data_IF_417514330835
#
_entry.id   IF_417514330835
#
_cell.length_a   1.000
_cell.length_b   1.000
_cell.length_c   1.000
_cell.angle_alpha   90.00
_cell.angle_beta   90.00
_cell.angle_gamma   90.00
#
_symmetry.space_group_name_H-M   'P 1'
#
loop_
_entity.id
_entity.type
_entity.pdbx_description
1 polymer ?
#
# COMPACT_ATOMS: atom_id res chain seq x y z
N UNK A 1 5.20 -5.00 17.06
CA UNK A 1 5.83 -5.39 18.33
C UNK A 1 4.81 -5.51 19.05
N UNK A 2 4.31 -6.62 19.84
CA UNK A 2 3.04 -6.83 20.94
C UNK A 2 3.19 -5.22 22.03
N UNK A 3 2.43 -4.84 22.15
CA UNK A 3 2.09 -3.48 23.05
C UNK A 3 2.17 -4.15 24.83
N UNK A 4 2.88 -3.75 25.36
CA UNK A 4 2.47 -3.60 26.91
C UNK A 4 2.50 -2.76 27.98
N UNK A 5 2.65 -2.47 28.98
CA UNK A 5 2.51 -1.39 29.48
C UNK A 5 3.60 -1.34 30.89
N UNK A 6 4.39 -0.49 30.87
CA UNK A 6 5.46 -0.79 31.61
C UNK A 6 4.69 -0.84 33.44
N UNK A 7 3.74 -0.05 33.40
CA UNK A 7 2.64 0.02 35.13
C UNK A 7 2.58 -1.63 35.59
N UNK A 8 2.80 -2.41 34.28
CA UNK A 8 1.66 -3.73 34.38
C UNK A 8 3.28 -4.73 34.96
N UNK A 9 4.14 -4.35 34.56
CA UNK A 9 5.53 -5.49 34.55
C UNK A 9 5.72 -5.51 35.57
N UNK A 10 6.49 -6.79 36.62
CA UNK A 10 7.56 -6.61 37.56
C UNK A 10 8.78 -6.69 37.44
N UNK A 11 9.60 -6.39 38.31
CA UNK A 11 10.76 -5.99 38.77
C UNK A 11 11.61 -6.93 37.37
N UNK A 12 12.21 -8.08 37.29
CA UNK A 12 12.44 -8.90 36.35
C UNK A 12 11.80 -8.27 34.94
N UNK A 13 11.01 -8.05 35.00
CA UNK A 13 10.57 -8.21 33.26
C UNK A 13 10.61 -6.48 33.27
N UNK A 14 11.14 -5.71 33.92
CA UNK A 14 11.40 -4.28 33.82
C UNK A 14 12.81 -4.16 33.52
N UNK A 15 13.30 -5.45 34.12
CA UNK A 15 15.08 -5.44 34.38
C UNK A 15 15.40 -5.91 32.70
N UNK A 16 14.52 -6.76 32.60
CA UNK A 16 14.99 -7.40 31.03
C UNK A 16 14.73 -6.40 29.78
N UNK A 17 13.61 -5.82 30.09
CA UNK A 17 13.15 -4.18 28.70
C UNK A 17 14.33 -3.89 28.67
N UNK A 18 15.08 -3.17 29.86
CA UNK A 18 15.89 -2.20 29.87
C UNK A 18 17.32 -2.71 29.46
N UNK A 19 17.67 -4.07 29.58
CA UNK A 19 18.75 -4.65 29.39
C UNK A 19 18.88 -4.85 27.81
N UNK A 20 17.75 -4.78 27.04
CA UNK A 20 17.63 -5.47 25.65
C UNK A 20 17.59 -4.27 24.75
N UNK A 21 17.84 -2.63 25.70
CA UNK A 21 17.37 -1.59 25.06
C UNK A 21 19.18 -0.90 25.47
N UNK A 22 20.20 -1.73 26.33
CA UNK A 22 21.52 -0.96 26.72
C UNK A 22 21.34 0.35 27.64
N UNK A 23 20.23 -0.29 28.14
CA UNK A 23 19.77 1.31 29.29
C UNK A 23 20.27 0.30 30.58
N UNK A 24 21.48 1.34 30.70
CA UNK A 24 21.81 1.20 32.03
C UNK A 24 21.35 1.63 33.62
N UNK A 25 21.33 0.88 34.15
CA UNK A 25 20.48 0.78 35.47
C UNK A 25 21.15 0.49 36.44
N UNK A 26 20.62 0.76 38.05
CA UNK A 26 21.52 0.14 39.43
C UNK A 26 20.44 -0.74 39.85
N UNK A 27 20.80 -2.45 39.62
CA UNK A 27 19.86 -2.94 40.11
C UNK A 27 18.87 -2.58 41.05
N UNK A 28 19.33 -2.14 42.28
CA UNK A 28 18.73 -1.83 43.47
C UNK A 28 17.42 -0.93 43.28
N UNK A 29 18.23 -0.11 41.61
CA UNK A 29 16.67 1.30 41.84
C UNK A 29 15.03 0.53 41.81
N UNK A 30 14.35 1.73 42.44
CA UNK A 30 13.24 1.54 42.55
C UNK A 30 12.56 1.37 41.80
N UNK A 31 11.31 0.50 41.49
CA UNK A 31 10.46 0.37 40.38
C UNK A 31 9.93 1.08 39.48
N UNK A 32 9.90 2.17 39.79
CA UNK A 32 9.15 3.63 39.24
C UNK A 32 10.40 4.23 38.59
N UNK A 33 11.43 4.28 39.39
CA UNK A 33 12.31 4.67 38.25
C UNK A 33 12.53 3.83 36.52
N UNK A 34 12.60 2.40 36.69
CA UNK A 34 12.84 1.59 35.75
C UNK A 34 11.66 1.48 35.08
N UNK A 35 10.25 2.42 35.43
CA UNK A 35 9.14 2.29 34.70
C UNK A 35 9.28 3.92 33.98
N UNK A 36 9.88 4.94 34.69
CA UNK A 36 10.23 5.94 34.01
C UNK A 36 10.92 6.32 32.67
N UNK A 37 12.39 5.26 32.86
CA UNK A 37 13.02 4.80 32.32
C UNK A 37 12.66 4.10 30.53
N UNK A 38 11.81 3.10 31.31
CA UNK A 38 11.16 2.65 30.07
C UNK A 38 9.95 3.00 29.26
N UNK A 39 9.40 3.84 29.99
CA UNK A 39 8.37 4.30 29.10
C UNK A 39 8.69 5.75 28.18
N UNK A 40 10.14 6.49 28.96
CA UNK A 40 10.64 7.25 28.18
C UNK A 40 11.82 6.68 26.91
N UNK A 41 11.77 5.12 27.11
CA UNK A 41 12.48 4.92 25.85
C UNK A 41 11.41 4.45 24.45
N UNK A 42 10.23 3.36 25.21
CA UNK A 42 9.47 3.31 24.36
C UNK A 42 8.42 4.41 23.61
N UNK A 43 8.57 5.40 24.37
CA UNK A 43 8.37 6.56 23.29
C UNK A 43 9.11 7.31 22.16
N UNK A 44 10.44 7.18 22.48
CA UNK A 44 11.23 7.52 21.42
C UNK A 44 11.49 6.32 20.18
N UNK A 45 10.85 5.34 20.67
CA UNK A 45 10.97 3.86 19.34
C UNK A 45 9.24 4.35 19.04
N UNK A 46 8.61 4.77 19.27
CA UNK A 46 7.44 4.97 19.00
C UNK A 46 7.46 6.43 17.73
N UNK A 47 8.61 7.35 18.39
CA UNK A 47 8.53 8.31 17.79
C UNK A 47 9.76 8.16 16.38
N UNK A 48 10.19 7.21 16.24
CA UNK A 48 11.72 6.83 15.43
C UNK A 48 12.24 7.33 15.55
N UNK A 49 12.77 7.95 17.00
CA UNK A 49 14.07 8.94 17.62
C UNK A 49 14.52 8.01 18.38
N UNK A 50 14.79 6.83 18.44
CA UNK A 50 15.72 5.73 19.23
C UNK A 50 16.83 5.62 18.04
N UNK A 51 18.11 5.66 18.20
CA UNK A 51 18.90 5.11 17.10
C UNK A 51 19.59 3.92 17.71
N UNK A 52 18.86 3.20 19.20
CA UNK A 52 19.48 2.02 19.53
C UNK A 52 18.48 0.70 19.12
N UNK A 53 19.03 -0.03 18.48
CA UNK A 53 18.28 -1.38 18.38
C UNK A 53 18.35 -1.92 19.19
N UNK A 54 16.86 -2.66 19.36
CA UNK A 54 16.66 -3.73 20.52
C UNK A 54 16.86 -4.81 20.26
N UNK A 55 17.98 -5.53 21.04
CA UNK A 55 18.61 -6.62 20.61
C UNK A 55 18.42 -7.50 22.18
N UNK A 56 18.42 -8.65 21.95
CA UNK A 56 18.36 -9.61 23.38
C UNK A 56 19.59 -10.91 23.45
N UNK A 57 20.67 -10.41 22.50
CA UNK A 57 21.75 -11.09 22.08
C UNK A 57 22.69 -10.68 23.37
N UNK A 58 22.26 -9.76 24.06
CA UNK A 58 23.43 -9.14 25.59
C UNK A 58 23.07 -10.49 26.20
N UNK A 59 21.74 -11.04 26.25
CA UNK A 59 21.62 -11.66 27.57
C UNK A 59 21.69 -13.29 26.91
N UNK A 60 22.49 -13.93 27.82
CA UNK A 60 22.50 -15.64 27.41
C UNK A 60 21.31 -16.65 27.58
N UNK A 61 21.39 -17.30 26.42
CA UNK A 61 20.17 -17.98 25.91
C UNK A 61 19.80 -18.44 27.32
N UNK A 62 20.07 -19.69 28.46
CA UNK A 62 19.80 -20.10 29.99
C UNK A 62 19.23 -19.09 30.29
N UNK A 63 19.44 -17.66 30.89
CA UNK A 63 18.92 -16.57 31.73
C UNK A 63 17.87 -16.54 30.67
N UNK A 64 17.97 -15.99 29.54
CA UNK A 64 16.33 -15.75 29.04
C UNK A 64 15.21 -16.81 29.37
N UNK A 65 15.89 -18.01 29.00
CA UNK A 65 14.83 -19.57 29.62
C UNK A 65 14.51 -19.63 30.68
N UNK A 66 14.76 -19.45 31.74
CA UNK A 66 15.00 -19.26 33.04
C UNK A 66 13.81 -18.29 33.84
N UNK A 67 14.30 -17.03 33.06
CA UNK A 67 13.75 -15.69 33.15
C UNK A 67 11.82 -15.63 32.37
N UNK A 68 11.83 -16.89 31.17
CA UNK A 68 10.92 -16.80 30.72
C UNK A 68 9.26 -17.97 31.03
N UNK A 69 10.26 -19.18 31.14
CA UNK A 69 9.56 -20.02 32.61
C UNK A 69 9.11 -19.34 33.86
N UNK A 70 9.54 -19.05 34.19
CA UNK A 70 9.32 -17.77 35.45
C UNK A 70 8.32 -17.23 35.20
N UNK A 71 8.13 -16.09 34.27
CA UNK A 71 7.31 -15.22 33.90
C UNK A 71 5.92 -16.42 33.37
N UNK A 72 5.76 -17.47 32.78
CA UNK A 72 5.14 -18.25 32.29
C UNK A 72 4.15 -18.82 33.43
N UNK A 73 5.23 -19.82 34.19
CA UNK A 73 4.75 -20.24 35.68
C UNK A 73 3.93 -19.37 36.26
N UNK A 74 4.08 -18.33 36.68
CA UNK A 74 3.73 -17.20 37.30
C UNK A 74 2.26 -16.45 36.80
N UNK A 75 2.22 -16.33 35.28
CA UNK A 75 1.16 -15.73 34.41
C UNK A 75 0.34 -17.38 34.26
N UNK A 76 0.42 -18.27 34.28
CA UNK A 76 -0.19 -19.68 34.38
C UNK A 76 -0.82 -19.86 35.35
N UNK A 77 -0.52 -19.51 36.87
CA UNK A 77 -1.03 -19.62 38.21
C UNK A 77 -2.20 -18.45 38.19
N UNK A 78 -1.48 -16.97 37.78
CA UNK A 78 -2.46 -16.02 38.04
C UNK A 78 -3.59 -16.31 37.25
N UNK A 79 -3.55 -16.41 35.54
CA UNK A 79 -4.54 -16.52 35.06
C UNK A 79 -5.49 -17.54 35.33
N UNK A 80 -5.25 -19.22 36.03
CA UNK A 80 -5.87 -20.09 36.66
C UNK A 80 -6.80 -19.87 37.68
N UNK A 81 -6.56 -18.42 38.43
CA UNK A 81 -7.06 -18.10 39.43
C UNK A 81 -8.08 -16.85 39.30
N UNK A 82 -7.99 -16.50 38.15
CA UNK A 82 -8.46 -14.77 37.47
C UNK A 82 -10.05 -15.95 37.20
N UNK A 83 -11.00 -14.88 37.51
CA UNK A 83 -12.37 -15.02 37.17
C UNK A 83 -12.62 -13.02 37.31
N UNK A 84 -13.34 -12.43 35.93
CA UNK A 84 -13.29 -11.13 36.10
C UNK A 84 -14.23 -10.54 34.47
N UNK A 85 -13.94 -9.58 34.25
CA UNK A 85 -14.26 -8.84 33.16
C UNK A 85 -13.00 -8.49 32.47
N UNK A 86 -13.51 -7.82 31.02
CA UNK A 86 -12.42 -7.37 30.50
C UNK A 86 -12.05 -6.15 30.62
N UNK A 87 -12.48 -5.27 31.89
CA UNK A 87 -12.42 -4.14 32.54
C UNK A 87 -11.95 -4.17 33.52
N UNK A 88 -11.34 -5.53 33.99
CA UNK A 88 -10.62 -5.20 35.22
C UNK A 88 -9.51 -5.20 35.01
N UNK A 89 -8.72 -4.19 35.95
CA UNK A 89 -7.18 -3.95 36.31
C UNK A 89 -6.21 -5.28 36.03
N UNK A 90 -6.83 -6.52 36.22
CA UNK A 90 -6.19 -7.48 36.90
C UNK A 90 -6.20 -8.13 35.67
N UNK A 91 -7.20 -8.26 34.55
CA UNK A 91 -7.10 -8.65 33.10
C UNK A 91 -6.27 -7.76 32.22
N UNK A 92 -6.35 -6.26 32.34
CA UNK A 92 -5.51 -5.50 31.90
C UNK A 92 -4.04 -6.02 31.99
N UNK A 93 -3.59 -6.16 33.47
CA UNK A 93 -2.45 -6.57 33.85
C UNK A 93 -1.85 -7.62 33.17
N UNK A 94 -2.66 -9.03 33.11
CA UNK A 94 -2.43 -10.10 32.67
C UNK A 94 -2.31 -10.05 30.92
N UNK A 95 -2.73 -9.74 30.11
CA UNK A 95 -2.81 -9.38 29.18
C UNK A 95 -1.53 -8.34 28.29
N UNK A 96 -1.24 -7.36 29.42
CA UNK A 96 0.15 -6.69 29.27
C UNK A 96 1.04 -7.39 29.28
N UNK A 97 1.19 -8.03 30.34
CA UNK A 97 2.30 -9.65 30.64
C UNK A 97 2.44 -10.51 29.72
N UNK A 98 1.58 -10.68 29.42
CA UNK A 98 1.68 -11.72 28.14
C UNK A 98 1.71 -11.08 26.82
N UNK A 99 1.59 -9.91 26.66
CA UNK A 99 1.98 -8.94 25.44
C UNK A 99 3.81 -8.88 25.62
N UNK A 100 4.44 -8.89 27.29
CA UNK A 100 5.46 -8.80 26.66
C UNK A 100 6.48 -9.78 26.85
N UNK A 101 5.66 -11.10 27.54
CA UNK A 101 6.79 -12.61 26.99
C UNK A 101 6.75 -13.15 26.11
N UNK A 102 5.56 -12.65 25.28
CA UNK A 102 5.35 -12.84 23.65
C UNK A 102 6.14 -12.13 23.29
N UNK A 103 6.57 -10.70 23.15
CA UNK A 103 7.77 -10.08 22.61
C UNK A 103 8.94 -10.75 22.94
N UNK A 104 9.11 -10.98 23.86
CA UNK A 104 10.40 -11.26 24.44
C UNK A 104 11.36 -12.55 24.07
N UNK A 105 9.80 -13.54 24.07
CA UNK A 105 9.94 -14.92 23.10
C UNK A 105 10.69 -14.69 21.64
N UNK A 106 9.46 -13.94 20.98
CA UNK A 106 10.03 -13.47 19.87
C UNK A 106 11.35 -12.79 19.24
N UNK A 107 11.72 -12.04 20.47
CA UNK A 107 13.07 -11.55 20.20
C UNK A 107 14.61 -12.65 20.85
N UNK A 108 13.89 -14.13 21.26
CA UNK A 108 14.67 -15.02 21.89
C UNK A 108 15.79 -15.42 20.20
N UNK A 109 17.18 -15.34 20.78
CA UNK A 109 18.25 -15.96 19.61
C UNK A 109 18.29 -17.08 19.92
N UNK A 110 18.06 -18.20 18.94
CA UNK A 110 18.53 -19.44 19.25
C UNK A 110 19.51 -20.30 18.58
N UNK A 111 20.59 -21.10 18.65
CA UNK A 111 21.63 -21.53 17.78
C UNK A 111 21.68 -22.66 17.79
N UNK A 112 20.85 -23.53 18.19
CA UNK A 112 20.27 -24.99 17.65
C UNK A 112 19.08 -25.40 17.77
N UNK A 113 18.65 -26.58 17.13
CA UNK A 113 17.38 -27.25 17.22
C UNK A 113 16.59 -27.17 18.20
N UNK A 114 17.45 -27.47 19.43
CA UNK A 114 16.46 -27.80 20.80
C UNK A 114 16.29 -25.95 21.11
N UNK A 115 16.85 -25.31 21.13
CA UNK A 115 16.40 -23.93 21.12
C UNK A 115 15.08 -23.11 20.20
N UNK A 116 15.53 -23.76 19.20
CA UNK A 116 14.40 -23.15 18.22
C UNK A 116 12.60 -23.69 18.44
N UNK A 117 12.86 -25.33 19.29
CA UNK A 117 11.81 -26.05 19.61
C UNK A 117 11.69 -25.47 20.71
N UNK A 118 12.36 -25.43 21.87
CA UNK A 118 12.09 -24.28 23.39
C UNK A 118 11.36 -23.20 22.73
N UNK A 119 11.82 -22.02 21.51
CA UNK A 119 10.79 -21.07 21.26
C UNK A 119 9.61 -21.32 20.40
N UNK A 120 9.50 -22.63 19.75
CA UNK A 120 8.12 -22.68 19.24
C UNK A 120 7.36 -23.21 20.36
N UNK A 121 7.56 -23.97 21.51
CA UNK A 121 7.14 -24.59 22.67
C UNK A 121 6.48 -23.09 23.88
N UNK A 122 7.02 -22.10 23.36
CA UNK A 122 6.90 -21.29 24.62
C UNK A 122 5.90 -20.20 23.61
N UNK A 123 6.17 -20.10 22.36
CA UNK A 123 4.99 -19.56 21.70
C UNK A 123 3.77 -20.13 21.60
N UNK A 124 3.68 -21.04 21.47
CA UNK A 124 2.37 -22.06 21.68
C UNK A 124 2.09 -22.31 22.81
N UNK A 125 2.48 -22.33 24.07
CA UNK A 125 1.97 -22.46 25.72
C UNK A 125 1.34 -20.62 25.47
N UNK A 126 2.64 -19.24 24.99
CA UNK A 126 1.38 -18.21 25.44
C UNK A 126 0.29 -18.48 24.51
N UNK A 127 0.22 -18.76 23.44
CA UNK A 127 -1.41 -18.52 22.58
C UNK A 127 -1.96 -19.54 23.90
N UNK A 128 -2.33 -20.42 24.20
CA UNK A 128 -2.77 -21.25 25.14
C UNK A 128 -3.17 -19.92 26.03
N UNK A 129 -2.67 -19.59 26.84
CA UNK A 129 -2.54 -18.48 28.36
C UNK A 129 -3.56 -17.46 27.53
N UNK A 130 -3.44 -16.86 26.74
CA UNK A 130 -4.43 -16.07 25.97
C UNK A 130 -5.34 -16.42 25.93
N UNK A 131 -6.27 -17.46 25.37
CA UNK A 131 -7.24 -18.27 25.17
C UNK A 131 -8.30 -18.59 26.41
N UNK A 132 -7.11 -19.20 27.34
CA UNK A 132 -7.55 -19.70 28.49
C UNK A 132 -7.96 -17.94 29.44
N UNK A 133 -7.07 -17.07 29.56
CA UNK A 133 -7.62 -15.97 29.62
C UNK A 133 -9.19 -15.88 28.90
N UNK A 134 -9.45 -15.66 28.04
CA UNK A 134 -9.92 -14.99 27.14
C UNK A 134 -11.50 -15.50 27.67
N UNK A 135 -11.16 -17.00 28.14
CA UNK A 135 -12.76 -17.90 28.25
C UNK A 135 -12.66 -17.78 29.80
N UNK A 136 -12.12 -17.30 30.52
CA UNK A 136 -12.54 -17.00 32.04
C UNK A 136 -13.25 -15.84 32.25
N UNK A 137 -13.35 -14.57 31.13
CA UNK A 137 -13.81 -13.44 30.86
C UNK A 137 -15.18 -14.31 30.90
N UNK A 138 -16.11 -13.34 32.01
CA UNK A 138 -17.36 -13.49 32.21
C UNK A 138 -18.02 -12.52 31.10
N UNK A 139 -19.30 -13.31 30.31
CA UNK A 139 -19.83 -12.24 29.48
C UNK A 139 -20.93 -11.04 30.47
N UNK A 140 -20.33 -9.62 30.14
CA UNK A 140 -21.53 -8.72 30.83
C UNK A 140 -23.23 -8.70 30.02
N UNK A 141 -23.80 -9.25 30.49
CA UNK A 141 -25.62 -9.06 30.00
C UNK A 141 -25.49 -7.46 30.75
N UNK A 142 -25.39 -6.33 29.74
CA UNK A 142 -25.15 -5.06 30.27
C UNK A 142 -26.38 -4.52 29.28
N UNK A 143 -28.08 -4.70 30.14
CA UNK A 143 -29.15 -3.34 29.73
C UNK A 143 -28.67 -2.22 30.78
N UNK A 144 -28.25 -1.06 29.90
CA UNK A 144 -28.51 0.08 30.17
C UNK A 144 -28.06 0.90 29.63
N UNK A 145 -28.72 2.73 29.29
CA UNK A 145 -27.98 3.40 28.55
C UNK A 145 -27.72 4.52 29.47
N UNK A 146 -26.85 5.05 29.31
CA UNK A 146 -26.13 6.35 30.34
C UNK A 146 -25.36 6.93 28.77
N UNK A 147 -25.38 7.90 28.80
CA UNK A 147 -24.83 9.04 27.94
C UNK A 147 -23.44 8.88 28.14
N UNK A 148 -22.50 9.03 27.40
CA UNK A 148 -20.72 9.41 27.87
C UNK A 148 -20.81 10.73 26.69
N UNK A 149 -20.51 11.63 27.23
CA UNK A 149 -19.39 12.83 26.98
C UNK A 149 -17.85 12.45 26.68
N UNK A 150 -17.51 12.66 25.26
CA UNK A 150 -16.49 12.27 24.87
C UNK A 150 -15.33 12.06 25.68
N UNK A 151 -14.49 11.13 26.01
CA UNK A 151 -13.09 11.60 26.14
C UNK A 151 -12.30 10.46 25.66
N UNK A 152 -11.14 10.66 24.01
CA UNK A 152 -10.48 9.67 23.41
C UNK A 152 -9.20 8.95 24.99
N UNK A 153 -9.44 7.66 24.13
CA UNK A 153 -8.30 6.99 24.02
C UNK A 153 -8.63 5.62 23.95
N UNK A 154 -9.07 4.91 22.66
CA UNK A 154 -9.30 3.17 22.61
C UNK A 154 -7.91 2.79 21.81
N UNK A 155 -7.47 2.34 22.91
CA UNK A 155 -6.80 1.24 22.81
C UNK A 155 -5.39 0.70 21.99
N UNK A 156 -4.49 0.62 22.29
CA UNK A 156 -3.01 0.25 21.90
C UNK A 156 -3.28 -1.07 21.26
N UNK A 157 -3.83 -1.06 19.58
CA UNK A 157 -3.67 -2.21 18.93
C UNK A 157 -3.33 -1.41 17.43
N UNK A 158 -2.87 -1.79 17.00
CA UNK A 158 -3.22 -1.08 15.53
C UNK A 158 -4.38 -2.07 15.28
N UNK A 159 -5.63 -1.35 15.02
CA UNK A 159 -6.58 -2.26 14.50
C UNK A 159 -5.94 -3.22 13.11
N UNK A 160 -6.20 -4.16 13.02
CA UNK A 160 -6.36 -5.33 12.43
C UNK A 160 -6.60 -4.69 10.51
N UNK A 161 -5.50 -4.31 9.78
CA UNK A 161 -5.88 -3.84 8.31
C UNK A 161 -6.95 -4.62 7.97
N UNK A 162 -7.76 -4.03 7.49
CA UNK A 162 -8.86 -4.45 7.14
C UNK A 162 -9.49 -4.48 5.68
N UNK A 163 -8.24 -5.28 5.27
CA UNK A 163 -7.87 -5.12 3.39
C UNK A 163 -9.11 -6.04 3.06
N UNK A 164 -10.04 -6.64 3.24
CA UNK A 164 -11.38 -6.91 2.76
C UNK A 164 -12.04 -6.19 2.10
N UNK A 165 -12.35 -4.68 2.88
CA UNK A 165 -12.73 -4.24 2.78
C UNK A 165 -12.30 -3.01 1.84
N UNK A 166 -11.45 -3.36 1.04
CA UNK A 166 -10.74 -2.81 0.15
C UNK A 166 -11.85 -2.40 -0.65
N UNK A 167 -12.25 -3.96 -1.40
CA UNK A 167 -13.16 -4.52 -2.53
C UNK A 167 -12.02 -4.77 -3.86
N UNK A 168 -10.96 -5.44 -3.08
CA UNK A 168 -9.88 -6.18 -4.28
C UNK A 168 -9.89 -6.94 -3.73
N UNK A 169 -9.70 -8.29 -4.95
CA UNK A 169 -9.10 -9.32 -4.35
C UNK A 169 -8.45 -10.02 -5.90
N UNK A 170 -7.69 -11.22 -5.80
CA UNK A 170 -7.37 -11.80 -6.57
C UNK A 170 -7.54 -13.28 -7.04
N UNK A 171 -8.04 -13.54 -7.83
CA UNK A 171 -8.77 -15.21 -7.22
C UNK A 171 -7.80 -16.38 -8.64
N UNK A 172 -6.54 -15.53 -9.47
CA UNK A 172 -5.96 -16.27 -10.70
C UNK A 172 -6.56 -16.96 -11.48
N UNK A 173 -7.44 -16.47 -12.21
CA UNK A 173 -8.21 -16.84 -13.09
C UNK A 173 -7.89 -15.14 -14.08
N UNK A 174 -7.63 -15.79 -15.37
CA UNK A 174 -8.24 -15.02 -16.11
C UNK A 174 -6.99 -14.54 -17.42
N UNK A 175 -7.03 -13.33 -17.59
CA UNK A 175 -5.98 -12.33 -18.72
C UNK A 175 -4.44 -12.39 -17.81
N UNK A 176 -3.84 -12.49 -18.30
CA UNK A 176 -2.10 -12.59 -16.97
C UNK A 176 -1.97 -11.53 -16.66
N UNK A 177 -2.41 -10.04 -17.49
CA UNK A 177 -2.20 -8.67 -17.02
C UNK A 177 -3.05 -8.32 -15.69
N UNK A 178 -3.96 -9.18 -15.51
CA UNK A 178 -4.83 -9.18 -14.33
C UNK A 178 -4.01 -8.78 -12.43
N UNK A 179 -2.57 -9.60 -12.87
CA UNK A 179 -2.32 -9.85 -11.60
C UNK A 179 -1.24 -8.60 -11.02
N UNK A 180 -0.82 -7.71 -12.48
CA UNK A 180 -0.17 -5.85 -12.88
C UNK A 180 -1.05 -5.22 -11.91
N UNK A 181 -2.53 -5.49 -12.66
CA UNK A 181 -3.54 -4.47 -12.34
C UNK A 181 -4.37 -4.34 -11.08
N UNK A 182 -3.74 -5.92 -10.50
CA UNK A 182 -4.59 -5.97 -8.83
C UNK A 182 -3.20 -5.20 -8.05
N UNK A 183 -2.14 -5.68 -8.35
CA UNK A 183 -0.66 -5.05 -7.68
C UNK A 183 -0.81 -3.65 -7.38
N UNK A 184 -0.69 -2.93 -8.77
CA UNK A 184 -0.99 -1.46 -8.92
C UNK A 184 -2.33 -0.89 -8.22
N UNK A 185 -3.29 -1.48 -8.08
CA UNK A 185 -4.60 -1.32 -7.00
C UNK A 185 -4.52 -1.09 -5.88
N UNK A 186 -3.75 -2.49 -5.38
CA UNK A 186 -3.26 -2.95 -3.65
C UNK A 186 -2.29 -1.53 -3.24
N UNK A 187 -1.39 -1.32 -4.33
CA UNK A 187 -0.51 -0.40 -3.31
C UNK A 187 -0.97 0.90 -3.83
N UNK A 188 -1.97 1.09 -4.34
CA UNK A 188 -2.44 2.60 -4.81
C UNK A 188 -3.69 2.65 -3.21
N UNK A 189 -4.11 1.47 -2.77
CA UNK A 189 -4.91 1.32 -1.81
C UNK A 189 -4.65 2.00 -0.47
N UNK A 190 -3.08 1.01 -0.18
CA UNK A 190 -1.98 0.88 0.85
C UNK A 190 -1.82 2.47 1.35
N UNK A 191 -0.89 3.59 0.16
CA UNK A 191 -0.38 4.58 -0.18
C UNK A 191 -1.18 5.08 0.13
N UNK A 192 -3.16 5.44 0.30
CA UNK A 192 -4.09 6.06 0.31
C UNK A 192 -4.42 5.80 1.84
N UNK A 193 -4.16 4.71 2.29
CA UNK A 193 -4.74 4.71 3.76
C UNK A 193 -3.72 4.61 4.65
N UNK A 194 -2.46 4.95 4.26
CA UNK A 194 -1.33 5.13 5.37
C UNK A 194 -1.02 3.44 5.94
N UNK A 195 -1.17 2.72 5.05
CA UNK A 195 -1.16 1.43 5.41
C UNK A 195 0.46 0.60 5.41
N UNK A 196 1.21 0.08 6.43
CA UNK A 196 2.65 -0.18 6.05
C UNK A 196 2.89 -1.31 5.17
N UNK A 197 4.12 -1.66 4.47
CA UNK A 197 3.56 -3.29 3.63
C UNK A 197 3.95 -4.24 4.83
N UNK A 198 4.48 -3.94 6.20
CA UNK A 198 4.42 -5.09 6.85
C UNK A 198 2.97 -5.53 7.26
N UNK A 199 1.97 -4.32 7.39
CA UNK A 199 0.61 -4.60 8.00
C UNK A 199 -0.21 -5.16 6.64
N UNK A 200 -0.22 -4.89 5.46
CA UNK A 200 -0.09 -5.28 4.55
C UNK A 200 -0.29 -6.30 3.88
N UNK A 201 1.16 -7.17 4.65
CA UNK A 201 1.57 -8.70 4.24
C UNK A 201 0.67 -9.27 5.47
N UNK A 202 0.79 -8.99 7.09
CA UNK A 202 0.22 -9.58 7.94
C UNK A 202 -0.96 -9.85 7.58
N UNK A 203 -2.28 -8.88 6.68
CA UNK A 203 -3.43 -9.49 6.67
C UNK A 203 -3.50 -9.34 5.00
N UNK A 204 -2.27 -9.85 4.10
CA UNK A 204 -2.40 -10.07 2.80
C UNK A 204 -3.48 -11.38 2.32
N UNK A 205 -3.48 -12.00 3.02
CA UNK A 205 -4.34 -13.87 2.64
C UNK A 205 -5.49 -13.73 2.37
N UNK A 206 -6.19 -12.39 2.68
CA UNK A 206 -7.65 -12.00 2.66
C UNK A 206 -7.63 -11.47 1.34
N UNK A 207 -6.89 -11.08 0.79
CA UNK A 207 -6.59 -10.52 -0.67
C UNK A 207 -6.95 -11.37 -1.54
N UNK A 208 -6.84 -12.79 -2.06
CA UNK A 208 -6.88 -13.57 -2.70
C UNK A 208 -7.95 -14.72 -2.43
N UNK A 209 -8.51 -15.33 -3.95
CA UNK A 209 -9.65 -16.13 -3.54
C UNK A 209 -9.55 -17.01 -4.76
N UNK A 210 -10.02 -18.47 -4.51
CA UNK A 210 -10.14 -19.19 -5.72
C UNK A 210 -8.56 -19.73 -5.94
N UNK A 211 -8.24 -20.36 -7.53
CA UNK A 211 -6.94 -20.95 -7.49
C UNK A 211 -5.74 -20.10 -6.47
N UNK A 212 -5.74 -18.44 -6.75
CA UNK A 212 -4.66 -17.58 -6.09
C UNK A 212 -4.64 -17.71 -4.88
N UNK A 213 -5.50 -18.44 -3.79
CA UNK A 213 -5.49 -18.53 -2.57
C UNK A 213 -4.81 -19.86 -2.40
N UNK A 214 -5.29 -20.35 -3.00
CA UNK A 214 -4.53 -22.07 -3.24
C UNK A 214 -3.38 -22.08 -3.26
N UNK A 215 -2.41 -21.28 -4.20
CA UNK A 215 -1.32 -21.32 -4.80
C UNK A 215 -0.73 -20.25 -3.25
N UNK A 216 -1.45 -19.14 -2.92
CA UNK A 216 -0.76 -18.05 -1.72
C UNK A 216 -0.48 -19.31 -0.45
N UNK A 217 -1.51 -20.34 0.07
CA UNK A 217 -1.62 -21.44 1.23
C UNK A 217 -0.30 -22.47 1.03
N UNK A 218 0.35 -22.57 -0.44
CA UNK A 218 1.11 -23.56 -0.64
C UNK A 218 2.46 -22.39 -0.83
N UNK A 219 2.54 -21.33 -1.02
CA UNK A 219 3.81 -20.89 -1.26
C UNK A 219 4.18 -19.54 -0.17
N UNK A 220 2.98 -19.98 1.16
CA UNK A 220 3.51 -18.51 1.77
C UNK A 220 4.69 -19.02 3.50
N UNK A 221 5.07 -19.83 2.91
CA UNK A 221 6.64 -20.40 3.33
C UNK A 221 7.62 -19.18 2.45
N UNK A 222 7.80 -19.22 1.27
CA UNK A 222 8.55 -18.91 0.44
C UNK A 222 8.99 -17.14 0.99
N UNK A 223 8.25 -16.53 1.26
CA UNK A 223 8.27 -15.23 1.10
C UNK A 223 8.06 -14.41 2.74
N UNK A 224 8.80 -13.39 3.33
CA UNK A 224 8.60 -12.78 4.11
C UNK A 224 8.31 -11.31 4.19
N UNK A 225 7.84 -10.96 3.14
CA UNK A 225 7.47 -9.20 2.93
C UNK A 225 6.33 -9.05 1.95
N UNK A 226 5.62 -8.23 1.72
CA UNK A 226 4.78 -8.03 1.21
C UNK A 226 5.43 -7.78 -0.67
N UNK A 227 6.98 -7.02 -0.59
CA UNK A 227 7.57 -7.01 -1.99
C UNK A 227 8.12 -8.47 -2.48
N UNK A 228 8.63 -9.69 -1.58
CA UNK A 228 8.99 -10.74 -1.99
C UNK A 228 7.49 -11.57 -2.30
N UNK A 229 6.37 -11.42 -1.44
CA UNK A 229 5.25 -12.01 -2.29
C UNK A 229 4.68 -11.61 -3.67
N UNK A 230 4.83 -10.04 -3.50
CA UNK A 230 4.42 -9.62 -5.23
C UNK A 230 5.41 -9.97 -5.89
N UNK A 231 6.91 -10.12 -5.55
CA UNK A 231 7.54 -10.31 -6.82
C UNK A 231 7.55 -12.19 -6.99
N UNK A 232 6.79 -12.93 -6.23
CA UNK A 232 6.73 -14.86 -6.15
C UNK A 232 5.06 -14.21 -7.02
N UNK A 233 4.16 -13.51 -7.28
CA UNK A 233 2.98 -13.66 -8.05
C UNK A 233 3.38 -13.34 -9.00
N UNK A 234 3.98 -12.03 -9.85
CA UNK A 234 4.24 -12.10 -10.93
C UNK A 234 5.05 -12.99 -11.56
N UNK A 235 6.50 -13.78 -10.50
CA UNK A 235 6.59 -14.75 -11.13
C UNK A 235 5.92 -16.13 -11.88
N UNK A 236 4.98 -16.27 -10.89
CA UNK A 236 3.94 -17.30 -11.34
C UNK A 236 2.62 -17.18 -12.05
N UNK A 237 2.01 -15.81 -12.21
CA UNK A 237 1.48 -15.33 -12.94
C UNK A 237 1.58 -15.18 -14.32
N UNK A 238 2.65 -14.39 -14.07
CA UNK A 238 3.03 -14.11 -15.73
C UNK A 238 3.74 -14.86 -16.67
N UNK A 239 3.51 -14.66 -17.95
CA UNK A 239 4.25 -15.52 -18.84
C UNK A 239 5.59 -15.06 -18.91
N UNK A 240 6.60 -15.89 -18.93
CA UNK A 240 8.03 -15.50 -19.42
C UNK A 240 8.52 -14.85 -20.15
N UNK A 241 7.85 -14.71 -21.09
CA UNK A 241 7.68 -13.64 -22.43
C UNK A 241 7.30 -12.00 -21.69
N UNK A 242 6.56 -11.74 -20.49
CA UNK A 242 5.98 -10.79 -20.56
C UNK A 242 6.67 -9.71 -21.09
N UNK A 243 7.85 -9.66 -19.85
CA UNK A 243 9.08 -8.05 -20.28
C UNK A 243 9.08 -8.40 -21.88
N UNK A 244 9.28 -8.98 -22.27
CA UNK A 244 9.96 -8.79 -23.83
C UNK A 244 8.56 -8.05 -24.58
N UNK A 245 7.75 -8.82 -24.46
CA UNK A 245 6.29 -8.77 -25.15
C UNK A 245 5.64 -7.11 -24.97
N UNK A 246 5.65 -6.79 -23.31
CA UNK A 246 5.66 -5.41 -22.71
C UNK A 246 6.15 -4.53 -23.28
N UNK A 247 7.52 -4.31 -24.01
CA UNK A 247 8.70 -3.50 -24.39
C UNK A 247 8.09 -3.29 -25.81
N UNK A 248 7.87 -4.80 -26.40
CA UNK A 248 7.73 -4.40 -27.93
C UNK A 248 5.75 -3.55 -28.32
N UNK A 249 5.16 -4.24 -27.39
CA UNK A 249 4.16 -2.92 -27.20
C UNK A 249 4.23 -1.97 -26.91
N UNK A 250 5.13 -1.23 -26.15
CA UNK A 250 5.44 0.15 -25.64
C UNK A 250 5.97 0.91 -27.09
N UNK A 251 6.81 0.23 -27.80
CA UNK A 251 7.77 0.28 -29.07
C UNK A 251 6.59 0.63 -29.94
N UNK A 252 5.63 -0.43 -29.98
CA UNK A 252 4.47 -0.21 -31.16
C UNK A 252 3.12 0.37 -30.58
N UNK A 253 3.15 0.93 -29.84
CA UNK A 253 1.96 1.80 -29.21
C UNK A 253 1.60 2.90 -30.23
N UNK A 254 0.96 3.39 -31.05
CA UNK A 254 0.69 4.42 -31.65
C UNK A 254 -0.55 5.52 -31.16
N UNK A 255 -0.38 6.71 -30.72
CA UNK A 255 -1.39 7.67 -30.05
C UNK A 255 -2.42 7.83 -30.87
N UNK A 256 -3.41 7.83 -31.16
CA UNK A 256 -4.64 7.47 -31.65
C UNK A 256 -5.21 8.54 -32.41
N UNK A 257 -6.02 8.61 -33.40
CA UNK A 257 -6.95 9.44 -34.06
C UNK A 257 -7.44 10.46 -32.87
N UNK A 258 -7.95 11.62 -32.21
CA UNK A 258 -8.77 12.10 -30.96
C UNK A 258 -8.37 11.73 -29.81
N UNK A 259 -6.85 10.97 -29.61
CA UNK A 259 -7.09 10.74 -28.09
C UNK A 259 -5.69 11.90 -27.57
N UNK A 260 -5.86 12.76 -26.39
CA UNK A 260 -5.30 13.47 -26.01
C UNK A 260 -4.43 13.09 -25.61
N UNK A 261 -3.12 14.15 -26.37
CA UNK A 261 -1.41 13.66 -25.70
C UNK A 261 -1.37 13.37 -24.35
N UNK A 262 -1.89 13.95 -23.61
CA UNK A 262 -1.23 13.75 -22.22
C UNK A 262 -2.10 12.71 -22.06
N UNK A 263 -3.04 12.02 -22.23
CA UNK A 263 -3.58 11.08 -21.37
C UNK A 263 -3.02 9.75 -22.76
N UNK A 264 -2.64 9.90 -23.51
CA UNK A 264 -1.13 9.00 -24.38
C UNK A 264 0.19 8.95 -23.35
N UNK A 265 0.25 10.09 -23.21
CA UNK A 265 1.93 10.04 -22.58
C UNK A 265 1.31 9.45 -21.23
N UNK A 266 0.18 9.62 -20.09
CA UNK A 266 0.00 9.33 -19.03
C UNK A 266 -0.01 7.46 -19.16
N UNK A 267 -0.88 7.14 -20.26
CA UNK A 267 -0.89 5.26 -20.74
C UNK A 267 0.72 5.11 -21.49
N UNK A 268 1.31 5.97 -21.59
CA UNK A 268 2.20 5.70 -22.17
C UNK A 268 3.72 4.72 -21.17
N UNK A 269 3.42 5.77 -19.74
CA UNK A 269 4.04 6.01 -19.05
C UNK A 269 4.10 4.94 -17.91
N UNK A 270 2.76 4.52 -17.91
CA UNK A 270 2.29 3.36 -17.18
C UNK A 270 2.25 2.00 -17.40
N UNK A 271 2.54 2.27 -18.94
CA UNK A 271 2.99 0.95 -19.63
C UNK A 271 4.76 1.06 -18.95
N UNK A 272 5.40 1.89 -18.75
CA UNK A 272 7.15 1.97 -19.14
C UNK A 272 7.01 1.33 -17.74
N UNK A 273 6.59 1.65 -16.52
CA UNK A 273 6.37 1.41 -14.92
C UNK A 273 6.53 0.00 -14.77
N UNK A 274 5.84 -0.28 -15.24
CA UNK A 274 5.52 -2.11 -15.72
C UNK A 274 6.66 -3.09 -15.97
N UNK A 275 7.65 -2.39 -16.44
CA UNK A 275 8.81 -3.18 -16.61
C UNK A 275 9.76 -3.18 -15.46
N UNK A 276 10.40 -4.20 -15.34
CA UNK A 276 11.21 -4.60 -14.27
C UNK A 276 12.87 -3.87 -14.21
N UNK A 277 13.09 -3.65 -15.45
CA UNK A 277 14.07 -2.99 -15.61
C UNK A 277 14.16 -1.28 -16.13
N UNK A 278 13.51 -0.39 -15.81
CA UNK A 278 13.18 1.02 -15.53
C UNK A 278 13.69 1.53 -16.97
N UNK A 279 13.12 2.01 -17.80
CA UNK A 279 13.65 3.15 -18.89
C UNK A 279 14.55 4.47 -18.17
N UNK A 280 15.16 5.48 -18.86
CA UNK A 280 16.18 6.23 -18.27
C UNK A 280 14.98 7.08 -19.38
N UNK A 281 14.65 8.42 -18.67
CA UNK A 281 13.98 9.20 -19.55
C UNK A 281 14.17 9.94 -21.03
N UNK A 282 15.14 10.33 -21.23
CA UNK A 282 15.61 10.40 -22.42
C UNK A 282 15.01 9.03 -23.39
N UNK A 283 15.34 7.70 -23.18
CA UNK A 283 14.24 6.38 -23.51
C UNK A 283 13.30 7.03 -23.70
N UNK A 284 12.41 7.10 -22.70
CA UNK A 284 11.08 7.36 -22.71
C UNK A 284 10.52 8.44 -23.50
N UNK A 285 11.68 9.47 -23.68
CA UNK A 285 10.85 10.53 -24.23
C UNK A 285 11.34 10.25 -25.76
N UNK A 286 12.40 9.75 -26.33
CA UNK A 286 12.31 9.43 -27.73
C UNK A 286 11.58 7.67 -28.18
N UNK A 287 11.06 7.31 -26.92
CA UNK A 287 10.22 6.27 -27.61
C UNK A 287 9.15 7.23 -27.70
N UNK A 288 8.06 7.90 -27.24
CA UNK A 288 6.99 8.26 -26.69
C UNK A 288 6.85 9.76 -28.21
N UNK A 289 8.08 10.05 -28.24
CA UNK A 289 8.27 10.88 -29.60
C UNK A 289 7.87 10.39 -30.79
N UNK A 290 8.31 9.04 -31.08
CA UNK A 290 8.12 8.30 -32.29
C UNK A 290 6.53 7.43 -32.49
N UNK A 291 5.86 7.52 -31.60
CA UNK A 291 4.74 6.90 -30.89
C UNK A 291 3.64 8.23 -31.00
N UNK A 292 3.82 9.33 -31.15
CA UNK A 292 2.62 10.63 -31.45
C UNK A 292 2.46 10.40 -32.63
N UNK A 293 1.34 11.00 -32.91
CA UNK A 293 0.46 11.11 -33.70
C UNK A 293 1.61 11.97 -35.08
N UNK A 294 1.63 12.24 -36.31
CA UNK A 294 2.66 12.49 -37.41
C UNK A 294 2.93 14.26 -37.33
N UNK A 295 1.64 15.05 -37.06
CA UNK A 295 1.56 15.99 -36.96
C UNK A 295 2.16 16.90 -35.64
N UNK A 296 2.73 16.18 -34.39
CA UNK A 296 3.66 16.48 -33.71
C UNK A 296 4.84 16.16 -33.77
N UNK A 297 5.30 15.49 -34.74
CA UNK A 297 6.84 15.40 -34.98
C UNK A 297 7.47 16.30 -36.02
N UNK A 298 6.61 17.10 -36.92
CA UNK A 298 7.09 18.34 -37.60
C UNK A 298 7.37 19.55 -36.67
N UNK A 299 6.20 19.80 -36.09
CA UNK A 299 6.64 20.73 -34.57
C UNK A 299 7.50 20.55 -33.78
N UNK A 300 8.27 19.49 -33.25
CA UNK A 300 8.53 18.86 -32.25
C UNK A 300 10.33 18.86 -32.76
N UNK A 301 10.53 18.79 -34.21
CA UNK A 301 12.00 18.28 -34.70
C UNK A 301 12.98 18.90 -34.51
N UNK A 302 12.59 20.58 -34.40
CA UNK A 302 13.89 21.18 -33.72
C UNK A 302 13.89 21.62 -32.56
N UNK A 303 12.95 21.05 -31.72
CA UNK A 303 12.83 21.55 -30.37
C UNK A 303 13.34 20.88 -29.62
N UNK A 304 14.50 21.22 -28.33
CA UNK A 304 14.83 20.19 -27.38
C UNK A 304 14.10 20.36 -26.57
N UNK A 305 14.14 19.45 -25.99
CA UNK A 305 13.00 18.77 -25.11
C UNK A 305 13.96 17.47 -23.99
N UNK A 306 13.98 18.33 -23.01
CA UNK A 306 14.79 17.93 -21.89
C UNK A 306 14.41 16.85 -20.83
N UNK A 307 13.05 16.95 -20.72
CA UNK A 307 11.92 16.14 -19.59
C UNK A 307 10.81 15.86 -20.17
N UNK A 308 9.74 15.00 -19.48
CA UNK A 308 8.82 14.60 -20.27
C UNK A 308 7.70 15.43 -19.49
N UNK A 309 7.95 16.00 -18.63
CA UNK A 309 6.98 17.28 -18.33
C UNK A 309 7.20 18.50 -19.21
N UNK A 310 8.32 19.02 -19.78
CA UNK A 310 8.89 19.70 -21.08
C UNK A 310 8.07 18.88 -22.24
N UNK A 311 7.96 17.71 -22.83
CA UNK A 311 7.25 17.28 -23.60
C UNK A 311 6.05 17.14 -23.51
N UNK A 312 5.23 17.37 -22.60
CA UNK A 312 4.04 17.23 -22.57
C UNK A 312 2.93 18.55 -22.23
N UNK A 313 3.95 19.57 -21.88
CA UNK A 313 3.41 20.87 -22.14
C UNK A 313 3.72 21.74 -23.45
N UNK A 314 4.87 21.48 -24.30
CA UNK A 314 5.06 21.45 -25.41
C UNK A 314 3.83 20.96 -26.84
N UNK A 315 3.68 19.39 -26.27
CA UNK A 315 2.17 19.25 -26.80
C UNK A 315 0.84 19.52 -26.56
N UNK A 316 0.82 19.78 -25.40
CA UNK A 316 -0.35 20.85 -25.37
C UNK A 316 -0.56 21.67 -25.52
N UNK A 317 0.23 22.42 -25.65
CA UNK A 317 0.15 23.96 -26.79
C UNK A 317 0.14 23.85 -28.03
N UNK A 318 0.52 22.92 -28.81
CA UNK A 318 0.66 22.50 -29.85
C UNK A 318 -1.08 22.04 -30.26
N UNK A 319 -1.65 21.28 -29.31
CA UNK A 319 -2.89 20.48 -29.09
C UNK A 319 -4.02 21.95 -29.46
N UNK A 320 -3.66 23.03 -28.11
CA UNK A 320 -4.39 24.01 -28.14
C UNK A 320 -4.89 24.92 -29.70
N UNK A 321 -3.21 24.75 -29.85
CA UNK A 321 -3.36 26.06 -30.89
C UNK A 321 -4.28 25.30 -32.80
N UNK A 322 -4.03 23.38 -32.69
CA UNK A 322 -4.81 23.08 -33.22
C UNK A 322 -6.33 23.24 -33.06
N UNK A 323 -6.99 23.31 -31.66
CA UNK A 323 -8.28 24.03 -31.86
C UNK A 323 -8.56 24.83 -32.18
N UNK A 324 -7.56 26.29 -32.13
CA UNK A 324 -8.01 27.31 -32.33
C UNK A 324 -8.28 27.53 -33.76
N UNK A 325 -7.45 26.49 -34.78
CA UNK A 325 -7.51 26.69 -36.16
C UNK A 325 -9.23 25.99 -36.58
N UNK A 326 -9.58 25.41 -35.72
CA UNK A 326 -11.08 24.25 -35.98
C UNK A 326 -12.43 25.60 -35.42
N UNK A 327 -11.82 26.81 -35.37
CA UNK A 327 -13.13 27.35 -35.09
C UNK A 327 -13.26 28.49 -35.97
N UNK A 328 -14.03 29.07 -37.45
CA UNK A 328 -14.26 29.52 -37.81
C UNK A 328 -14.30 30.95 -37.29
N UNK A 329 -13.61 32.17 -37.96
CA UNK A 329 -14.43 33.67 -37.12
C UNK A 329 -15.16 33.77 -37.42
N UNK A 330 -16.44 34.31 -36.18
CA UNK A 330 -17.10 34.59 -36.15
C UNK A 330 -17.47 35.84 -36.79
N UNK A 331 -17.86 35.82 -37.68
CA UNK A 331 -18.38 36.96 -38.06
C UNK A 331 -19.09 37.86 -37.62
N UNK A 332 -19.22 38.25 -37.07
CA UNK A 332 -19.95 39.47 -36.42
C UNK A 332 -20.11 40.76 -37.48
N UNK A 333 -21.21 40.17 -38.32
CA UNK A 333 -21.61 41.19 -39.41
C UNK A 333 -22.37 42.57 -38.39
N UNK A 334 -21.43 43.30 -38.48
CA UNK A 334 -21.74 44.74 -37.79
C UNK A 334 -22.52 45.34 -38.95
N UNK A 335 -24.23 45.58 -38.78
CA UNK A 335 -25.03 45.58 -39.16
C UNK A 335 -25.03 47.38 -39.51
N UNK A 336 -24.63 47.97 -40.50
CA UNK A 336 -24.84 48.65 -41.32
C UNK A 336 -26.35 48.38 -42.30
N UNK A 337 -27.10 49.70 -41.62
CA UNK A 337 -28.73 48.77 -42.09
C UNK A 337 -28.88 49.90 -43.45
N UNK A 338 -29.75 48.65 -44.35
CA UNK A 338 -30.99 49.08 -45.40
C UNK A 338 -32.41 48.56 -45.30
N UNK A 339 -33.13 49.45 -45.15
CA UNK A 339 -34.40 48.74 -44.82
C UNK A 339 -34.97 48.56 -46.73
N UNK A 340 -36.20 47.56 -46.89
CA UNK A 340 -37.42 47.62 -47.28
C UNK A 340 -37.41 46.32 -48.43
N UNK A 341 -39.15 46.19 -47.94
CA UNK A 341 -40.18 45.52 -48.25
C UNK A 341 -40.11 44.08 -49.40
N UNK A 342 -40.22 43.12 -49.32
CA UNK A 342 -41.92 42.69 -49.44
C UNK A 342 -41.57 40.91 -50.31
N UNK A 343 -42.63 40.90 -49.45
CA UNK A 343 -43.70 39.46 -50.50
C UNK A 343 -43.15 38.05 -49.66
N UNK A 344 -44.18 36.98 -49.52
CA UNK A 344 -44.80 35.82 -49.62
C UNK A 344 -43.90 34.53 -49.70
N UNK A 345 -44.16 33.49 -49.10
CA UNK A 345 -45.37 32.36 -49.37
C UNK A 345 -44.13 31.54 -48.96
N UNK A 346 -44.43 30.20 -48.41
CA UNK A 346 -44.82 28.96 -48.33
C UNK A 346 -43.58 27.95 -47.88
N UNK A 347 -43.34 26.66 -47.14
CA UNK A 347 -44.73 26.42 -46.19
C UNK A 347 -43.88 24.75 -46.20
N UNK A 348 -43.91 23.90 -45.10
CA UNK A 348 -44.02 22.52 -45.21
C UNK A 348 -42.77 22.10 -44.75
N UNK A 349 -43.03 21.02 -43.74
CA UNK A 349 -42.56 19.61 -43.78
C UNK A 349 -40.89 19.30 -43.20
N UNK A 350 -40.61 18.56 -42.15
CA UNK A 350 -40.03 17.31 -41.86
C UNK A 350 -38.84 16.70 -41.23
N UNK A 351 -38.51 16.52 -40.23
CA UNK A 351 -38.13 15.71 -39.51
C UNK A 351 -36.68 15.20 -39.04
N UNK A 352 -35.82 14.70 -38.78
CA UNK A 352 -34.32 14.96 -38.21
C UNK A 352 -33.52 13.83 -38.40
N UNK A 353 -32.32 13.71 -39.70
CA UNK A 353 -31.47 13.23 -39.77
C UNK A 353 -30.36 13.24 -38.92
N UNK A 354 -29.70 12.22 -38.17
CA UNK A 354 -28.36 12.12 -37.57
C UNK A 354 -26.96 12.39 -38.47
N UNK A 355 -26.11 12.79 -38.59
CA UNK A 355 -24.55 13.18 -39.05
C UNK A 355 -23.95 11.76 -38.57
N UNK A 356 -24.21 11.18 -39.50
CA UNK A 356 -22.57 9.97 -39.33
C UNK A 356 -21.72 10.82 -39.44
N UNK A 357 -20.49 10.16 -39.27
CA UNK A 357 -19.01 10.08 -39.24
C UNK A 357 -18.43 10.29 -40.22
N UNK A 358 -18.09 10.71 -40.69
CA UNK A 358 -17.13 10.48 -42.62
C UNK A 358 -15.98 10.56 -41.97
N UNK A 359 -15.27 9.42 -42.26
CA UNK A 359 -14.07 9.35 -42.78
C UNK A 359 -13.33 10.24 -44.02
N UNK A 360 -12.55 11.54 -43.16
CA UNK A 360 -12.07 11.67 -44.80
C UNK A 360 -10.73 11.46 -44.32
N UNK A 361 -9.79 10.52 -45.59
CA UNK A 361 -8.45 10.55 -45.86
C UNK A 361 -7.61 11.86 -45.90
N UNK A 362 -6.68 11.86 -45.37
CA UNK A 362 -5.28 12.60 -45.69
C UNK A 362 -5.02 12.72 -46.77
N UNK A 363 -4.86 13.54 -47.71
CA UNK A 363 -3.71 14.11 -48.68
C UNK A 363 -3.61 15.39 -48.02
N UNK A 364 -1.91 15.14 -47.73
CA UNK A 364 -0.93 16.14 -48.48
C UNK A 364 -0.43 16.38 -49.75
N UNK A 365 -0.17 17.27 -50.44
CA UNK A 365 0.30 17.72 -51.25
C UNK A 365 1.78 18.36 -51.25
N UNK A 366 2.74 17.47 -51.67
CA UNK A 366 3.92 18.41 -51.92
C UNK A 366 4.84 19.17 -50.94
N UNK A 367 6.08 18.83 -50.32
CA UNK A 367 7.24 19.48 -51.44
C UNK A 367 8.67 17.94 -51.61
N UNK A 368 9.42 17.94 -52.72
CA UNK A 368 10.35 17.47 -52.75
C UNK A 368 11.65 18.84 -53.06
N UNK A 369 12.47 18.66 -52.27
CA UNK A 369 13.77 19.05 -53.08
C UNK A 369 14.59 19.43 -51.88
N UNK A 370 15.53 18.27 -51.98
CA UNK A 370 17.13 19.01 -52.25
C UNK A 370 18.09 17.41 -51.98
N UNK A 371 18.70 17.86 -53.10
CA UNK A 371 20.20 16.76 -53.66
C UNK A 371 20.53 15.67 -52.63
#
# INVERSE_FOLDING_TARGET
MCTFQPEHLLVKELDYELRIREIEFEESAKCDRKRSLLRGALKQEQGNRSFRQISAAVIPFLEQQQGINETIEDLTQKINNFRGTVHDSVYSRHISRLAHISGRVHLLCCSDEEQQLYKRSMSIRILSLEGELDSRVNPIATSTPVSSVQAANSLLHPKPVQVHKWGVSFSGEGHYDQVISFLDRVECLRISRGVSEEDLFSASAELFTGHAFTWFMNNRGSFTTWTGLAQKLKSDFLPYSFQTDLLDEIKNRKQKPGESVTMFINTMLGMCSRLDTPLTDNAKIKIILKCLLPFYHAQLALVDIATIEDLTDKCKRLEETLSWSFHPPTTSNSGAGFNSHSSRNRSWQSRPHTPNVSVYLWSCPLIMLFR
#
